data_IF_222698244155
#
_entry.id   IF_222698244155
#
_cell.length_a   1.000
_cell.length_b   1.000
_cell.length_c   1.000
_cell.angle_alpha   90.00
_cell.angle_beta   90.00
_cell.angle_gamma   90.00
#
_symmetry.space_group_name_H-M   'P 1'
#
loop_
_entity.id
_entity.type
_entity.pdbx_description
1 polymer ?
#
# COMPACT_ATOMS: atom_id res chain seq x y z
N UNK A 1 -28.25 -13.72 -5.30
CA UNK A 1 -27.80 -12.53 -5.37
C UNK A 1 -26.46 -13.13 -5.95
N UNK A 2 -25.87 -12.59 -6.61
CA UNK A 2 -24.65 -12.61 -7.31
C UNK A 2 -23.65 -11.78 -6.26
N UNK A 3 -22.19 -12.55 -6.61
CA UNK A 3 -21.30 -11.52 -5.96
C UNK A 3 -21.06 -9.98 -6.35
N UNK A 4 -21.34 -10.25 -7.66
CA UNK A 4 -21.09 -8.44 -7.89
C UNK A 4 -22.54 -7.53 -7.92
N UNK A 5 -23.26 -8.24 -7.26
CA UNK A 5 -24.76 -7.45 -7.03
C UNK A 5 -24.18 -6.88 -5.37
N UNK A 6 -23.80 -8.02 -5.01
CA UNK A 6 -23.41 -7.60 -3.09
C UNK A 6 -22.00 -6.99 -3.51
N UNK A 7 -21.24 -6.79 -4.22
CA UNK A 7 -20.27 -5.48 -4.37
C UNK A 7 -20.97 -4.11 -4.18
N UNK A 8 -21.50 -4.08 -5.47
CA UNK A 8 -22.15 -2.36 -5.44
C UNK A 8 -23.27 -2.34 -4.87
N UNK A 9 -23.93 -3.01 -4.12
CA UNK A 9 -25.25 -2.53 -3.14
C UNK A 9 -24.19 -2.08 -1.85
N UNK A 10 -23.13 -2.87 -1.02
CA UNK A 10 -23.03 -3.11 -0.23
C UNK A 10 -21.45 -1.96 -0.16
N UNK A 11 -21.31 -1.80 -1.36
CA UNK A 11 -20.38 -0.51 -1.60
C UNK A 11 -19.75 0.78 -0.79
N UNK A 12 -20.45 0.81 0.01
CA UNK A 12 -20.09 2.10 0.99
C UNK A 12 -19.60 1.20 2.06
N UNK A 13 -20.14 0.35 2.76
CA UNK A 13 -19.98 -0.33 3.81
C UNK A 13 -18.28 -1.10 3.69
N UNK A 14 -18.59 -1.88 2.53
CA UNK A 14 -16.94 -2.61 2.26
C UNK A 14 -15.91 -1.33 2.01
N UNK A 15 -16.31 -0.70 1.64
CA UNK A 15 -15.44 0.78 1.44
C UNK A 15 -14.69 1.35 2.17
N UNK A 16 -15.42 1.27 3.41
CA UNK A 16 -15.48 2.58 4.77
C UNK A 16 -14.62 1.06 5.78
N UNK A 17 -14.74 -0.08 5.43
CA UNK A 17 -14.38 -1.44 6.71
C UNK A 17 -13.15 -1.38 6.04
N UNK A 18 -12.81 -1.87 4.41
CA UNK A 18 -11.70 -1.93 4.00
C UNK A 18 -10.70 -0.62 4.35
N UNK A 19 -11.07 0.87 4.17
CA UNK A 19 -10.21 2.29 4.61
C UNK A 19 -10.03 2.23 5.90
N UNK A 20 -10.76 1.33 6.75
CA UNK A 20 -10.47 1.77 8.02
C UNK A 20 -8.91 0.60 8.30
N UNK A 21 -9.63 -0.70 7.84
CA UNK A 21 -8.77 -1.65 7.83
C UNK A 21 -7.18 -1.52 7.42
N UNK A 22 -7.24 -0.29 6.07
CA UNK A 22 -6.17 0.08 5.54
C UNK A 22 -4.98 0.77 6.62
N UNK A 23 -6.21 1.74 7.11
CA UNK A 23 -5.46 3.26 8.27
C UNK A 23 -4.28 2.37 9.50
N UNK A 24 -5.75 1.59 9.83
CA UNK A 24 -4.58 0.57 11.00
C UNK A 24 -3.37 -0.06 10.88
N UNK A 25 -3.37 -0.43 9.43
CA UNK A 25 -1.73 -0.37 8.89
C UNK A 25 -1.12 0.64 9.43
N UNK A 26 -1.20 1.86 9.53
CA UNK A 26 -0.44 2.76 9.85
C UNK A 26 -0.10 3.02 11.10
N UNK A 27 1.20 3.01 11.73
CA UNK A 27 1.84 2.98 13.18
C UNK A 27 0.89 3.69 14.38
N UNK A 28 1.14 3.32 16.14
CA UNK A 28 0.26 3.67 16.57
C UNK A 28 0.25 5.20 16.88
N UNK A 29 1.01 6.17 16.41
CA UNK A 29 1.23 7.30 16.47
C UNK A 29 0.27 8.58 15.23
N UNK A 30 -0.25 7.85 14.42
CA UNK A 30 -1.29 8.33 13.20
C UNK A 30 -2.71 7.66 12.94
N UNK A 31 -2.73 6.14 13.49
CA UNK A 31 -4.01 5.63 13.44
C UNK A 31 -5.23 6.38 13.79
N UNK A 32 -4.77 6.53 15.32
CA UNK A 32 -6.04 7.40 16.49
C UNK A 32 -6.46 8.38 15.99
N UNK A 33 -5.53 9.46 15.22
CA UNK A 33 -5.48 10.81 14.60
C UNK A 33 -6.35 10.73 13.13
N UNK A 34 -6.00 10.07 12.79
CA UNK A 34 -6.40 9.42 10.93
C UNK A 34 -7.95 9.19 11.19
N UNK A 35 -8.52 8.58 12.31
CA UNK A 35 -9.99 8.27 12.27
C UNK A 35 -10.52 9.07 12.54
N UNK A 36 -10.18 10.03 13.70
CA UNK A 36 -10.97 11.26 14.05
C UNK A 36 -11.05 12.75 13.19
N UNK A 37 -10.03 12.80 12.79
CA UNK A 37 -10.14 13.58 11.90
C UNK A 37 -10.89 14.21 10.21
N UNK A 38 -11.58 14.65 10.14
CA UNK A 38 -12.11 14.49 8.95
C UNK A 38 -11.70 16.08 7.91
N UNK A 39 -11.09 16.84 8.84
CA UNK A 39 -9.91 17.83 7.70
C UNK A 39 -8.97 17.08 7.24
N UNK A 40 -8.82 17.32 6.05
CA UNK A 40 -8.21 17.09 4.81
C UNK A 40 -6.41 17.48 5.27
N UNK A 41 -6.52 18.61 5.47
CA UNK A 41 -5.22 19.62 6.03
C UNK A 41 -4.69 18.85 7.36
N UNK A 42 -5.81 18.39 8.21
CA UNK A 42 -4.95 18.40 9.56
C UNK A 42 -4.85 16.37 9.29
N UNK A 43 -5.22 15.80 8.21
CA UNK A 43 -5.10 14.33 7.95
C UNK A 43 -4.66 14.27 6.52
N UNK A 44 -3.69 14.69 5.80
CA UNK A 44 -3.37 14.25 4.77
C UNK A 44 -3.01 13.05 4.08
N UNK A 45 -2.76 12.11 5.22
CA UNK A 45 -2.68 10.47 4.95
C UNK A 45 -4.00 9.99 4.95
N UNK A 46 -4.93 9.88 5.97
CA UNK A 46 -6.01 9.67 5.75
C UNK A 46 -6.84 9.76 4.03
N UNK A 47 -7.15 11.01 3.63
CA UNK A 47 -7.53 11.34 2.94
C UNK A 47 -7.32 10.85 1.57
N UNK A 48 -5.80 10.92 0.90
CA UNK A 48 -5.21 10.35 0.16
C UNK A 48 -5.32 8.82 0.06
N UNK A 49 -5.54 8.08 1.83
CA UNK A 49 -5.85 6.28 1.25
C UNK A 49 -7.28 6.72 1.14
N UNK A 50 -8.07 7.08 1.36
CA UNK A 50 -9.54 6.74 1.35
C UNK A 50 -10.44 7.73 -0.28
N UNK A 51 -9.28 8.25 -0.61
CA UNK A 51 -9.78 9.26 -1.82
C UNK A 51 -8.92 7.74 -3.41
N UNK A 52 -7.65 7.34 -2.60
CA UNK A 52 -7.42 6.00 -3.78
C UNK A 52 -7.98 5.04 -3.58
N UNK A 53 -8.38 4.79 -2.46
CA UNK A 53 -9.53 3.19 -2.36
C UNK A 53 -10.58 3.30 -3.16
N UNK A 54 -11.55 4.35 -2.81
CA UNK A 54 -12.33 4.62 -3.41
C UNK A 54 -12.50 4.70 -4.69
N UNK A 55 -11.11 5.18 -5.44
CA UNK A 55 -11.08 5.02 -7.06
C UNK A 55 -10.69 3.50 -7.47
N UNK A 56 -9.46 2.84 -6.90
CA UNK A 56 -9.28 1.27 -6.84
C UNK A 56 -10.42 0.46 -6.86
N UNK A 57 -11.62 0.33 -5.88
CA UNK A 57 -12.85 -0.30 -6.02
C UNK A 57 -13.39 0.10 -7.14
N UNK A 58 -14.11 1.19 -7.34
CA UNK A 58 -14.75 1.26 -8.60
C UNK A 58 -13.49 1.16 -10.20
N UNK A 59 -12.88 1.30 -10.39
CA UNK A 59 -12.19 0.25 -11.11
C UNK A 59 -11.47 -1.04 -11.59
N UNK A 60 -12.31 -1.76 -10.13
CA UNK A 60 -12.23 -2.74 -9.87
C UNK A 60 -13.25 -3.48 -10.07
N UNK A 61 -14.77 -3.15 -9.44
CA UNK A 61 -15.67 -3.64 -9.93
C UNK A 61 -16.87 -3.21 -10.88
N UNK A 62 -16.85 -2.02 -10.83
CA UNK A 62 -17.72 -1.10 -11.46
C UNK A 62 -17.30 -0.67 -13.12
N UNK A 63 -15.98 -0.61 -13.66
CA UNK A 63 -15.34 -0.60 -14.56
C UNK A 63 -14.59 -2.23 -15.32
N UNK A 64 -15.08 -1.59 -16.68
CA UNK A 64 -14.75 -2.70 -17.71
C UNK A 64 -13.45 -2.94 -18.07
N UNK A 65 -12.67 -1.57 -17.61
CA UNK A 65 -11.06 -1.35 -17.60
C UNK A 65 -10.56 -1.38 -16.81
N UNK A 66 -8.73 -1.93 -16.82
CA UNK A 66 -8.09 -1.80 -15.29
C UNK A 66 -7.32 -0.21 -15.68
N UNK A 67 -8.01 0.56 -16.81
CA UNK A 67 -6.98 1.49 -17.20
C UNK A 67 -7.58 2.95 -15.77
N UNK A 68 -5.99 3.28 -14.94
CA UNK A 68 -6.11 3.63 -14.57
C UNK A 68 -5.95 3.68 -13.08
N UNK A 69 -5.65 2.03 -12.91
CA UNK A 69 -5.51 1.71 -12.03
C UNK A 69 -4.25 1.90 -11.15
N UNK A 70 -3.09 1.95 -11.61
CA UNK A 70 -1.59 2.55 -11.87
C UNK A 70 -1.68 4.03 -11.06
N UNK A 71 -2.21 4.64 -11.79
CA UNK A 71 -2.37 6.33 -11.16
C UNK A 71 -3.05 6.37 -10.31
N UNK A 72 -4.21 5.23 -10.37
CA UNK A 72 -4.60 5.95 -8.29
C UNK A 72 -4.39 5.22 -6.99
N UNK A 73 -3.14 4.68 -7.31
CA UNK A 73 -2.67 3.88 -6.54
C UNK A 73 -0.92 4.58 -6.07
N UNK A 74 -0.60 5.40 -7.13
CA UNK A 74 0.61 6.04 -6.83
C UNK A 74 0.93 6.97 -5.88
N UNK A 75 -0.46 7.53 -5.22
CA UNK A 75 0.48 8.31 -4.54
C UNK A 75 0.19 7.70 -3.42
N UNK A 76 -1.05 6.68 -2.70
CA UNK A 76 -0.89 5.62 -2.02
C UNK A 76 0.67 5.06 -1.63
N UNK A 77 1.17 4.49 -2.45
CA UNK A 77 1.97 3.25 -2.75
C UNK A 77 3.59 4.30 -2.63
N UNK A 78 3.23 5.67 -2.79
CA UNK A 78 4.91 6.28 -2.65
C UNK A 78 4.45 6.87 -1.20
N UNK A 79 3.33 7.35 -0.67
CA UNK A 79 3.40 7.50 1.28
C UNK A 79 3.57 6.46 1.61
N UNK A 80 3.12 5.32 1.43
CA UNK A 80 4.21 3.61 2.11
C UNK A 80 5.17 3.44 1.69
N UNK A 81 6.00 4.05 0.72
CA UNK A 81 7.31 3.65 0.61
C UNK A 81 8.24 4.76 0.99
N UNK A 82 7.79 6.01 1.65
CA UNK A 82 8.78 7.40 2.43
C UNK A 82 8.39 6.75 3.45
N UNK A 83 7.14 5.83 4.34
CA UNK A 83 6.98 5.85 5.51
C UNK A 83 7.72 4.22 5.88
N UNK A 84 8.35 3.83 4.94
CA UNK A 84 9.40 2.58 5.26
C UNK A 84 8.87 1.34 5.44
N UNK A 85 7.68 0.89 4.97
CA UNK A 85 7.00 -0.24 5.15
C UNK A 85 7.10 -1.76 4.32
N UNK A 86 7.24 -2.22 4.99
CA UNK A 86 7.71 -4.04 4.61
C UNK A 86 7.26 -4.03 2.88
N UNK A 87 7.61 -4.64 1.86
CA UNK A 87 6.73 -5.13 0.64
C UNK A 87 5.36 -5.65 1.30
N UNK A 88 5.76 -6.90 2.10
CA UNK A 88 4.41 -7.65 2.43
C UNK A 88 3.36 -7.01 2.97
N UNK A 89 3.81 -5.36 4.00
CA UNK A 89 2.92 -4.51 4.73
C UNK A 89 2.42 -3.45 3.45
N UNK A 90 3.04 -3.33 2.31
CA UNK A 90 2.39 -2.72 1.61
C UNK A 90 1.42 -3.23 0.49
N UNK A 91 1.91 -4.49 0.38
CA UNK A 91 1.10 -5.53 -0.53
C UNK A 91 -0.35 -5.90 -0.01
N UNK A 92 -0.30 -5.50 1.72
CA UNK A 92 -1.17 -6.35 2.56
C UNK A 92 -2.84 -5.49 2.00
N UNK A 93 -2.80 -4.07 2.24
CA UNK A 93 -4.04 -3.56 1.33
C UNK A 93 -5.15 -4.61 0.66
N UNK A 94 -4.55 -5.23 -0.41
CA UNK A 94 -5.36 -6.19 -1.45
C UNK A 94 -5.90 -7.41 -0.72
N UNK A 95 -5.00 -7.81 0.68
CA UNK A 95 -5.83 -8.89 1.43
C UNK A 95 -7.09 -8.41 2.15
N UNK A 96 -6.11 -7.32 2.83
CA UNK A 96 -7.59 -6.20 3.66
C UNK A 96 -8.85 -6.63 2.65
N UNK A 97 -8.64 -6.01 1.68
CA UNK A 97 -10.15 -6.10 0.71
C UNK A 97 -10.54 -7.53 0.51
N UNK A 98 -9.78 -8.75 0.61
CA UNK A 98 -10.46 -10.10 0.52
C UNK A 98 -10.69 -10.50 1.61
N UNK A 99 -10.39 -10.05 2.91
CA UNK A 99 -10.79 -10.29 4.46
C UNK A 99 -11.67 -9.45 4.43
N UNK A 100 -12.35 -8.29 3.85
CA UNK A 100 -13.86 -7.48 4.05
C UNK A 100 -14.97 -8.09 2.99
N UNK A 101 -14.14 -8.18 1.97
CA UNK A 101 -15.51 -9.19 0.96
C UNK A 101 -15.84 -10.46 1.25
N UNK A 102 -15.33 -11.06 2.26
CA UNK A 102 -14.91 -12.46 2.48
C UNK A 102 -16.03 -12.05 3.82
N UNK A 103 -15.79 -11.49 4.54
CA UNK A 103 -17.29 -10.95 5.77
C UNK A 103 -18.01 -10.98 5.08
N UNK A 104 -18.65 -9.90 3.78
CA UNK A 104 -19.88 -9.75 3.43
C UNK A 104 -20.22 -10.97 2.48
N UNK A 105 -19.81 -11.75 2.15
CA UNK A 105 -19.64 -13.13 1.19
C UNK A 105 -20.36 -14.21 2.20
N UNK A 106 -19.96 -14.33 3.54
CA UNK A 106 -20.78 -14.91 4.42
C UNK A 106 -21.54 -14.41 5.02
N UNK A 107 -21.81 -13.21 5.53
CA UNK A 107 -23.07 -12.57 6.19
C UNK A 107 -24.36 -12.74 5.28
N UNK A 108 -24.20 -12.94 3.92
CA UNK A 108 -25.03 -12.62 2.97
C UNK A 108 -25.51 -14.02 2.48
N UNK A 109 -24.65 -14.86 3.05
CA UNK A 109 -25.08 -16.65 2.46
C UNK A 109 -24.82 -16.91 0.84
N UNK A 110 -23.79 -16.23 0.33
CA UNK A 110 -23.98 -16.57 -1.03
C UNK A 110 -23.38 -17.77 -1.22
N UNK A 111 -23.70 -18.28 -2.72
CA UNK A 111 -23.46 -19.42 -3.06
C UNK A 111 -22.60 -19.44 -4.62
N UNK A 112 -22.67 -18.19 -5.10
CA UNK A 112 -21.88 -17.56 -6.11
C UNK A 112 -20.21 -17.96 -6.11
N UNK A 113 -19.72 -19.03 -6.38
CA UNK A 113 -18.54 -19.33 -6.14
C UNK A 113 -17.94 -19.00 -7.42
N UNK A 114 -18.85 -19.13 -8.43
CA UNK A 114 -17.75 -18.21 -9.91
C UNK A 114 -17.63 -16.79 -9.66
N UNK A 115 -18.23 -15.82 -8.88
CA UNK A 115 -18.48 -14.28 -8.87
C UNK A 115 -16.78 -14.12 -7.61
N UNK A 116 -17.15 -15.17 -6.57
CA UNK A 116 -16.34 -15.12 -5.51
C UNK A 116 -14.98 -15.18 -5.99
N UNK A 117 -14.48 -16.32 -6.88
CA UNK A 117 -13.55 -16.56 -7.52
C UNK A 117 -12.89 -15.34 -8.81
N UNK A 118 -13.77 -14.11 -9.17
CA UNK A 118 -13.61 -13.41 -10.25
C UNK A 118 -13.28 -11.96 -9.09
N UNK A 119 -13.78 -12.08 -7.79
CA UNK A 119 -13.52 -11.09 -6.79
C UNK A 119 -12.29 -11.72 -6.42
N UNK A 120 -11.55 -12.33 -6.35
CA UNK A 120 -10.10 -12.89 -5.44
C UNK A 120 -9.38 -12.44 -6.69
N UNK A 121 -9.64 -13.19 -8.02
CA UNK A 121 -8.63 -12.54 -8.81
C UNK A 121 -8.29 -11.09 -9.24
N UNK A 122 -9.18 -9.99 -9.19
CA UNK A 122 -9.21 -9.14 -8.96
C UNK A 122 -8.72 -7.91 -7.71
N UNK A 123 -8.60 -8.95 -6.91
CA UNK A 123 -7.89 -8.34 -5.32
C UNK A 123 -6.08 -8.86 -5.42
N UNK A 124 -6.36 -10.57 -6.43
CA UNK A 124 -4.80 -10.81 -6.89
C UNK A 124 -4.17 -9.58 -7.84
N UNK A 125 -4.56 -9.03 -8.71
CA UNK A 125 -4.30 -7.75 -9.62
C UNK A 125 -3.67 -7.25 -8.82
N UNK A 126 -4.71 -6.41 -8.09
CA UNK A 126 -4.51 -5.55 -7.24
C UNK A 126 -3.04 -5.13 -6.10
N UNK A 127 -2.70 -6.98 -5.48
CA UNK A 127 -1.47 -7.36 -4.79
C UNK A 127 -0.36 -6.80 -5.87
N UNK A 128 -0.30 -7.75 -6.94
CA UNK A 128 0.82 -7.47 -7.96
C UNK A 128 0.98 -5.93 -8.51
N UNK A 129 0.07 -5.12 -8.58
CA UNK A 129 -0.03 -3.73 -9.38
C UNK A 129 0.76 -3.18 -7.75
N UNK A 130 0.42 -3.41 -6.78
CA UNK A 130 0.44 -3.01 -5.92
C UNK A 130 2.28 -3.04 -5.23
N UNK A 131 2.53 -4.59 -5.36
CA UNK A 131 3.90 -5.02 -5.44
C UNK A 131 4.92 -4.04 -6.03
N UNK A 132 4.49 -4.01 -7.39
CA UNK A 132 5.41 -3.56 -8.49
C UNK A 132 5.77 -1.89 -8.15
N UNK A 133 4.20 -1.16 -7.77
CA UNK A 133 4.68 0.11 -7.92
C UNK A 133 5.38 0.57 -6.74
N UNK A 134 5.44 -0.29 -5.12
CA UNK A 134 5.98 -0.31 -4.27
C UNK A 134 7.72 -0.71 -4.42
N UNK A 135 7.64 -1.59 -5.07
CA UNK A 135 9.35 -1.77 -5.51
C UNK A 135 9.97 -0.50 -6.39
N UNK A 136 9.48 -0.01 -7.52
CA UNK A 136 9.66 0.98 -8.15
C UNK A 136 10.00 2.13 -7.24
N UNK A 137 9.07 2.66 -6.36
CA UNK A 137 9.28 3.77 -5.52
C UNK A 137 10.11 3.67 -4.70
N UNK A 138 10.90 2.52 -3.98
CA UNK A 138 11.88 2.19 -3.16
C UNK A 138 12.68 2.50 -3.96
N UNK A 139 12.78 1.63 -5.12
CA UNK A 139 13.92 1.86 -6.35
C UNK A 139 14.81 3.28 -5.96
N UNK A 140 13.30 3.81 -6.12
CA UNK A 140 13.61 5.30 -6.94
C UNK A 140 13.84 6.28 -5.42
N UNK A 141 13.86 6.21 -4.48
CA UNK A 141 14.50 6.73 -3.09
C UNK A 141 15.68 6.48 -2.87
N UNK A 142 15.80 5.01 -3.34
CA UNK A 142 17.45 4.27 -2.69
C UNK A 142 18.52 5.15 -3.51
N UNK A 143 17.92 5.24 -5.14
CA UNK A 143 19.07 6.13 -6.19
C UNK A 143 18.87 7.03 -5.61
N UNK A 144 17.88 7.97 -5.61
CA UNK A 144 17.91 9.94 -5.14
C UNK A 144 18.63 9.74 -3.50
N UNK A 145 18.73 9.26 -2.76
CA UNK A 145 19.78 8.85 -1.73
C UNK A 145 21.48 8.97 -2.09
N UNK A 146 21.46 7.82 -3.18
CA UNK A 146 23.20 7.32 -3.78
C UNK A 146 23.84 8.39 -4.49
N UNK A 147 22.69 9.28 -5.25
CA UNK A 147 22.67 10.41 -5.80
C UNK A 147 23.41 11.65 -5.13
N UNK A 148 22.53 12.17 -4.08
CA UNK A 148 22.74 13.15 -3.09
C UNK A 148 23.87 12.90 -2.52
N UNK A 149 23.85 11.58 -1.97
CA UNK A 149 25.71 10.99 -1.28
C UNK A 149 26.57 11.45 -2.16
N UNK A 150 26.60 11.16 -3.23
CA UNK A 150 27.81 11.42 -4.10
C UNK A 150 28.25 12.70 -4.54
N UNK A 151 27.02 13.91 -4.82
CA UNK A 151 27.26 15.28 -4.60
C UNK A 151 27.55 16.04 -3.44
N UNK A 152 27.90 15.15 -2.14
CA UNK A 152 28.11 15.59 -0.97
C UNK A 152 27.31 16.32 0.36
N UNK A 153 25.99 16.57 -0.47
CA UNK A 153 24.72 17.30 0.20
C UNK A 153 24.24 16.29 0.89
N UNK A 154 24.77 16.01 2.36
CA UNK A 154 24.49 14.98 3.21
C UNK A 154 23.09 15.65 3.85
N UNK A 155 22.45 16.14 3.66
CA UNK A 155 20.81 16.10 4.34
C UNK A 155 19.64 15.46 4.89
N UNK A 156 19.98 13.98 3.85
CA UNK A 156 19.44 13.06 3.73
C UNK A 156 20.14 11.77 4.56
N UNK A 157 21.39 11.97 4.54
CA UNK A 157 22.39 10.71 4.86
C UNK A 157 21.98 11.33 6.47
N UNK A 158 21.11 10.07 7.17
CA UNK A 158 21.27 9.76 8.73
C UNK A 158 22.32 10.33 9.04
N UNK A 159 23.02 11.14 9.73
CA UNK A 159 23.93 11.60 11.15
C UNK A 159 25.63 12.03 9.99
N UNK A 160 25.01 13.09 9.22
CA UNK A 160 25.41 14.61 9.51
C UNK A 160 27.57 13.95 9.03
N UNK A 161 27.49 12.33 8.96
CA UNK A 161 29.38 12.43 8.78
C UNK A 161 29.84 12.27 7.10
N UNK A 162 31.10 13.03 6.68
CA UNK A 162 31.88 12.76 5.30
C UNK A 162 32.21 11.83 4.70
N UNK A 163 31.35 11.50 4.12
CA UNK A 163 31.79 10.52 3.01
C UNK A 163 33.32 9.40 2.79
N UNK A 164 34.23 10.53 2.99
CA UNK A 164 35.22 10.08 2.86
C UNK A 164 35.95 9.25 4.13
N UNK A 165 34.89 9.50 5.56
CA UNK A 165 35.29 8.11 6.34
C UNK A 165 34.64 7.28 6.38
N UNK A 166 33.63 7.17 5.61
CA UNK A 166 33.24 5.44 5.82
C UNK A 166 33.68 4.80 4.33
N UNK A 167 34.23 5.16 3.08
CA UNK A 167 35.09 4.59 2.22
C UNK A 167 36.18 3.40 2.93
N UNK A 168 36.74 3.96 4.31
CA UNK A 168 37.97 3.35 4.59
C UNK A 168 38.09 1.95 5.76
N UNK A 169 37.17 1.37 5.56
CA UNK A 169 36.84 0.45 6.71
C UNK A 169 35.93 -0.59 5.92
N UNK A 170 36.14 -1.28 5.28
CA UNK A 170 36.04 -2.76 4.73
C UNK A 170 36.71 -3.59 4.45
N UNK A 171 38.55 -3.68 5.03
CA UNK A 171 39.19 -4.88 4.84
C UNK A 171 38.54 -5.59 6.10
N UNK A 172 37.63 -6.46 6.22
CA UNK A 172 37.41 -7.35 7.42
C UNK A 172 37.32 -9.19 6.67
N UNK A 173 37.50 -10.32 7.01
CA UNK A 173 37.27 -11.47 6.27
C UNK A 173 35.82 -11.65 6.73
N UNK A 174 35.03 -12.14 5.59
CA UNK A 174 34.21 -13.23 5.59
C UNK A 174 34.74 -14.24 6.06
N UNK A 175 34.43 -14.83 7.15
CA UNK A 175 34.30 -16.21 7.99
C UNK A 175 33.03 -16.67 7.52
N UNK A 176 33.21 -17.51 6.64
CA UNK A 176 32.04 -18.50 6.75
C UNK A 176 31.54 -19.29 7.66
N UNK A 177 29.53 -18.25 7.85
CA UNK A 177 28.79 -19.55 8.51
C UNK A 177 27.47 -19.77 8.22
N UNK A 178 27.42 -20.42 7.64
CA UNK A 178 25.96 -21.30 7.15
C UNK A 178 25.71 -22.21 7.94
N UNK A 179 24.72 -22.16 8.77
CA UNK A 179 23.62 -23.37 9.65
C UNK A 179 22.42 -22.65 10.10
#
# INVERSE_FOLDING_TARGET
MLVQEMLIENKGEILDAWVDQVLATYAKDGARSFKKEQNQFANPVGYAVKSSLWQVYALLFESDTLEGLVPALQQLVKIRAVQEFLPSQAVSMAYKLKEVGKDFYRQEKLEDHAGWLAFEEKADILAYTLFDLYMASREQLHKTRLEEYRRGNNLLAEGGCCPSRSLKGNNVEIQSNIL
#
